data_IF_716755098121
#
_entry.id   IF_716755098121
#
_cell.length_a   1.000
_cell.length_b   1.000
_cell.length_c   1.000
_cell.angle_alpha   90.00
_cell.angle_beta   90.00
_cell.angle_gamma   90.00
#
_symmetry.space_group_name_H-M   'P 1'
#
loop_
_entity.id
_entity.type
_entity.pdbx_description
1 polymer ?
#
# COMPACT_ATOMS: atom_id res chain seq x y z
N UNK A 1 1.01 5.60 -19.18
CA UNK A 1 0.49 4.03 -19.18
C UNK A 1 0.71 3.63 -17.84
N UNK A 2 2.20 3.34 -17.48
CA UNK A 2 3.29 2.48 -17.10
C UNK A 2 2.74 2.80 -15.05
N UNK A 3 1.90 4.03 -14.56
CA UNK A 3 1.23 4.55 -13.60
C UNK A 3 0.30 3.90 -13.25
N UNK A 4 -0.91 4.09 -14.41
CA UNK A 4 -2.17 3.52 -14.65
C UNK A 4 -1.91 2.09 -14.60
N UNK A 5 -1.13 0.92 -15.37
CA UNK A 5 -1.10 -0.64 -15.17
C UNK A 5 -0.50 -0.98 -13.73
N UNK A 6 0.67 -0.07 -13.12
CA UNK A 6 0.82 -0.13 -12.14
C UNK A 6 -0.11 -0.15 -10.96
N UNK A 7 -0.84 0.90 -10.61
CA UNK A 7 -1.97 1.46 -9.79
C UNK A 7 -2.98 0.04 -9.88
N UNK A 8 -3.60 -0.07 -10.86
CA UNK A 8 -4.62 -0.92 -11.09
C UNK A 8 -4.24 -2.39 -10.74
N UNK A 9 -2.68 -3.00 -11.27
CA UNK A 9 -2.25 -4.63 -10.43
C UNK A 9 -2.04 -4.21 -9.12
N UNK A 10 -1.18 -3.20 -8.47
CA UNK A 10 -1.09 -3.17 -7.41
C UNK A 10 -2.42 -3.33 -6.48
N UNK A 11 -3.89 -2.67 -6.98
CA UNK A 11 -4.86 -2.51 -6.32
C UNK A 11 -5.67 -3.91 -6.46
N UNK A 12 -5.30 -4.55 -7.51
CA UNK A 12 -6.18 -5.87 -7.58
C UNK A 12 -5.50 -6.97 -6.56
N UNK A 13 -4.10 -6.75 -6.51
CA UNK A 13 -3.30 -8.08 -5.97
C UNK A 13 -3.58 -7.24 -4.33
N UNK A 14 -3.44 -6.02 -3.55
CA UNK A 14 -3.46 -5.44 -2.99
C UNK A 14 -4.68 -6.07 -2.06
N UNK A 15 -5.61 -6.23 -2.53
CA UNK A 15 -7.38 -6.37 -2.12
C UNK A 15 -7.54 -8.00 -1.54
N UNK A 16 -6.74 -9.06 -2.16
CA UNK A 16 -7.42 -10.39 -2.08
C UNK A 16 -5.52 -10.77 -1.24
N UNK A 17 -4.60 -10.94 -2.08
CA UNK A 17 -3.48 -11.52 -2.12
C UNK A 17 -2.77 -11.41 -0.88
N UNK A 18 -3.05 -10.65 0.39
CA UNK A 18 -2.28 -10.70 1.47
C UNK A 18 -3.13 -11.50 2.25
N UNK A 19 -4.16 -12.04 2.41
CA UNK A 19 -5.12 -12.68 3.13
C UNK A 19 -5.35 -14.01 2.88
N UNK A 20 -4.69 -14.19 1.49
CA UNK A 20 -4.83 -15.73 1.55
C UNK A 20 -3.17 -16.33 1.53
N UNK A 21 -3.77 -17.91 2.25
CA UNK A 21 -2.60 -18.46 2.84
C UNK A 21 -2.09 -18.98 1.11
N UNK A 22 -0.94 -18.57 0.66
CA UNK A 22 -0.60 -18.66 -1.00
C UNK A 22 0.78 -19.70 -0.45
N UNK A 23 1.32 -20.70 -1.28
CA UNK A 23 2.91 -21.38 -0.91
C UNK A 23 4.04 -20.56 -1.61
N UNK A 24 4.61 -21.11 -1.20
CA UNK A 24 5.91 -20.35 -1.99
C UNK A 24 5.98 -20.36 -3.45
N UNK A 25 5.35 -21.34 -4.08
CA UNK A 25 5.38 -21.68 -5.63
C UNK A 25 3.92 -20.74 -5.98
N UNK A 26 3.25 -20.69 -5.36
CA UNK A 26 2.14 -19.86 -5.75
C UNK A 26 2.21 -18.47 -5.92
N UNK A 27 3.28 -18.01 -4.73
CA UNK A 27 3.24 -16.37 -4.78
C UNK A 27 4.78 -15.93 -5.71
N UNK A 28 5.06 -16.94 -5.93
CA UNK A 28 6.45 -16.66 -7.20
C UNK A 28 5.47 -16.57 -8.71
N UNK A 29 4.48 -17.36 -9.07
CA UNK A 29 3.17 -17.61 -9.82
C UNK A 29 2.93 -15.84 -9.87
N UNK A 30 2.74 -15.27 -9.20
CA UNK A 30 1.89 -13.74 -8.92
C UNK A 30 3.34 -13.15 -9.40
N UNK A 31 4.34 -12.84 -8.19
CA UNK A 31 5.40 -12.37 -8.92
C UNK A 31 5.81 -12.67 -10.05
N UNK A 32 5.35 -14.24 -11.23
CA UNK A 32 5.92 -13.94 -12.55
C UNK A 32 4.77 -13.12 -13.29
N UNK A 33 3.82 -12.99 -12.60
CA UNK A 33 2.27 -12.32 -13.64
C UNK A 33 2.32 -10.63 -13.21
N UNK A 34 3.51 -10.15 -12.13
CA UNK A 34 3.41 -8.30 -12.13
C UNK A 34 4.44 -8.30 -12.71
N UNK A 35 5.35 -9.55 -13.03
CA UNK A 35 6.93 -9.22 -13.83
C UNK A 35 6.20 -9.09 -15.81
N UNK A 36 5.29 -9.93 -15.56
CA UNK A 36 5.14 -9.80 -17.20
C UNK A 36 4.21 -8.62 -17.88
N UNK A 37 3.09 -8.16 -16.51
CA UNK A 37 2.30 -6.92 -16.39
C UNK A 37 3.11 -5.88 -16.92
N UNK A 38 4.18 -5.59 -15.93
CA UNK A 38 5.62 -4.78 -16.04
C UNK A 38 6.23 -4.38 -17.66
N UNK A 39 6.33 -5.95 -17.82
CA UNK A 39 6.92 -5.52 -19.08
C UNK A 39 6.06 -4.86 -20.08
N UNK A 40 4.53 -5.75 -20.67
CA UNK A 40 3.76 -4.99 -21.30
C UNK A 40 3.61 -3.31 -21.46
N UNK A 41 3.78 -2.99 -19.99
CA UNK A 41 3.35 -1.67 -19.50
C UNK A 41 4.52 -1.10 -20.41
N UNK A 42 5.84 -1.32 -20.14
CA UNK A 42 6.86 -0.62 -20.63
C UNK A 42 7.02 -1.12 -22.04
N UNK A 43 6.09 -1.78 -22.96
CA UNK A 43 6.65 -2.17 -24.24
C UNK A 43 7.66 -2.46 -24.64
N UNK A 44 8.06 -3.59 -23.87
CA UNK A 44 9.08 -4.39 -23.70
C UNK A 44 8.50 -5.83 -24.00
N UNK A 45 9.70 -6.30 -24.97
CA UNK A 45 9.38 -7.55 -25.45
C UNK A 45 9.26 -8.76 -24.18
N UNK A 46 8.68 -9.68 -24.30
CA UNK A 46 8.03 -10.90 -23.46
C UNK A 46 9.37 -11.57 -22.61
N UNK A 47 10.73 -11.60 -23.62
CA UNK A 47 11.82 -12.36 -23.57
C UNK A 47 12.94 -11.34 -22.80
N UNK A 48 12.19 -10.08 -22.67
CA UNK A 48 13.47 -9.16 -22.00
C UNK A 48 13.65 -10.15 -20.52
N UNK A 49 15.01 -9.99 -19.95
CA UNK A 49 15.50 -10.40 -19.07
C UNK A 49 14.78 -10.24 -17.53
N UNK A 50 14.65 -10.85 -16.76
CA UNK A 50 14.26 -10.31 -15.63
C UNK A 50 14.90 -10.19 -14.82
N UNK A 51 16.40 -10.31 -14.90
CA UNK A 51 17.47 -9.52 -14.02
C UNK A 51 17.06 -7.94 -14.22
N UNK A 52 17.19 -7.39 -15.54
CA UNK A 52 17.56 -6.32 -16.06
C UNK A 52 16.22 -5.70 -15.85
N UNK A 53 14.86 -6.47 -15.97
CA UNK A 53 14.01 -5.93 -15.23
C UNK A 53 13.53 -5.67 -13.91
N UNK A 54 14.65 -6.34 -13.08
CA UNK A 54 14.39 -5.97 -11.70
C UNK A 54 15.83 -4.66 -11.46
N UNK A 55 16.83 -4.62 -11.97
CA UNK A 55 17.60 -3.56 -11.95
C UNK A 55 16.78 -2.28 -12.01
N UNK A 56 15.84 -2.18 -13.08
CA UNK A 56 15.09 -1.06 -12.74
C UNK A 56 13.95 -0.78 -11.62
N UNK A 57 13.84 -1.35 -10.92
CA UNK A 57 12.93 -0.90 -9.93
C UNK A 57 11.72 -0.22 -9.99
N UNK A 58 11.46 -0.72 -11.04
CA UNK A 58 9.66 -0.50 -11.05
C UNK A 58 9.10 -0.74 -10.79
N UNK A 59 9.02 -2.15 -10.69
CA UNK A 59 7.79 -2.96 -10.10
C UNK A 59 8.37 -3.74 -8.50
N UNK A 60 6.99 -3.49 -7.62
CA UNK A 60 7.58 -4.05 -6.42
C UNK A 60 7.02 -5.84 -6.12
N UNK A 61 7.76 -6.82 -5.32
CA UNK A 61 7.01 -8.17 -5.10
C UNK A 61 5.70 -7.78 -4.65
N UNK A 62 4.80 -9.23 -5.00
CA UNK A 62 3.66 -9.28 -4.13
C UNK A 62 3.71 -9.14 -2.62
N UNK A 63 4.86 -9.54 -1.91
CA UNK A 63 5.11 -9.54 -0.52
C UNK A 63 5.19 -8.14 -0.34
N UNK A 64 6.13 -7.32 -0.75
CA UNK A 64 6.61 -6.37 -0.53
C UNK A 64 5.36 -5.37 -0.62
N UNK A 65 4.24 -5.41 -1.29
CA UNK A 65 2.99 -4.63 -1.62
C UNK A 65 2.10 -5.53 -0.57
N UNK A 66 2.54 -6.74 0.02
CA UNK A 66 1.38 -7.02 1.05
C UNK A 66 1.97 -6.34 2.16
N UNK A 67 3.39 -6.66 2.85
CA UNK A 67 3.97 -5.88 3.62
C UNK A 67 3.09 -4.38 3.78
N UNK A 68 3.45 -3.62 3.12
CA UNK A 68 3.21 -1.91 2.77
C UNK A 68 1.36 -2.26 2.69
N UNK A 69 0.68 -2.91 2.68
CA UNK A 69 -0.68 -2.80 2.80
C UNK A 69 -0.75 -3.29 4.18
N UNK A 70 -0.26 -4.18 4.60
CA UNK A 70 -0.61 -4.51 6.47
C UNK A 70 -0.23 -3.68 7.12
N UNK A 71 0.85 -2.37 6.75
CA UNK A 71 1.94 -1.31 7.99
C UNK A 71 0.57 -0.27 7.65
N UNK A 72 -0.08 0.01 6.32
CA UNK A 72 -1.10 0.79 6.29
C UNK A 72 -1.94 0.84 6.92
N UNK A 73 -2.36 -0.67 7.65
CA UNK A 73 -3.79 -0.70 7.52
C UNK A 73 -3.62 -0.77 9.31
N UNK A 74 -2.32 -1.44 9.94
CA UNK A 74 -2.11 -0.98 10.87
C UNK A 74 -2.14 0.36 11.44
N UNK A 75 -1.62 1.18 10.54
CA UNK A 75 -1.16 2.71 11.06
C UNK A 75 -3.07 2.91 10.81
N UNK A 76 -3.69 2.65 10.19
CA UNK A 76 -5.22 3.39 10.00
C UNK A 76 -5.70 2.95 11.70
N UNK A 77 -5.90 1.77 11.41
CA UNK A 77 -6.56 1.19 12.92
C UNK A 77 -5.90 1.83 14.31
N UNK A 78 -4.48 2.27 13.99
CA UNK A 78 -3.88 2.89 14.91
C UNK A 78 -4.11 4.55 15.30
N UNK A 79 -5.48 4.86 14.46
CA UNK A 79 -5.61 6.05 14.42
C UNK A 79 -7.13 6.29 15.41
N UNK A 80 -7.93 5.26 15.26
CA UNK A 80 -8.92 5.38 15.73
C UNK A 80 -9.30 4.22 17.18
N UNK A 81 -9.99 5.13 18.10
CA UNK A 81 -10.02 4.69 19.33
C UNK A 81 -11.25 3.39 19.18
N UNK A 82 -11.84 3.18 18.24
CA UNK A 82 -12.51 2.05 18.65
C UNK A 82 -11.37 0.63 18.24
N UNK A 83 -10.80 1.59 16.94
CA UNK A 83 -9.75 0.36 16.50
C UNK A 83 -8.12 -0.01 17.20
N UNK A 84 -8.12 0.90 17.76
CA UNK A 84 -6.97 1.25 18.91
C UNK A 84 -7.51 0.15 20.02
N UNK A 85 -8.43 -0.23 20.54
CA UNK A 85 -8.68 -1.17 21.29
C UNK A 85 -9.04 -2.33 20.85
N UNK A 86 -9.53 -2.85 19.27
CA UNK A 86 -8.93 -3.54 18.73
C UNK A 86 -7.59 -4.48 18.64
N UNK A 87 -6.53 -3.75 18.85
CA UNK A 87 -5.17 -3.66 18.62
C UNK A 87 -4.26 -3.87 19.71
N UNK A 88 -4.85 -3.84 21.00
CA UNK A 88 -4.31 -3.61 22.25
C UNK A 88 -5.20 -5.28 22.55
N UNK A 89 -6.32 -5.70 22.43
CA UNK A 89 -6.66 -7.16 22.84
C UNK A 89 -5.92 -8.20 22.14
N UNK A 90 -5.58 -8.26 20.90
CA UNK A 90 -4.73 -8.78 20.20
C UNK A 90 -3.26 -8.68 20.68
N UNK A 91 -2.83 -8.14 21.33
CA UNK A 91 -1.37 -7.65 22.08
C UNK A 91 -0.43 -7.15 20.96
N UNK A 92 -1.24 -6.52 19.49
CA UNK A 92 -0.86 -5.32 18.60
C UNK A 92 0.21 -4.56 19.41
N UNK A 93 1.26 -4.36 19.10
CA UNK A 93 1.88 -3.29 19.49
C UNK A 93 2.34 -2.43 19.03
N UNK A 94 1.38 -1.45 17.78
CA UNK A 94 2.40 -0.85 16.41
C UNK A 94 2.06 0.47 16.88
N UNK A 95 3.49 1.41 16.64
CA UNK A 95 3.68 2.93 16.73
C UNK A 95 2.87 3.76 16.65
N UNK A 96 1.43 3.85 17.01
CA UNK A 96 0.71 5.24 17.07
C UNK A 96 0.74 6.41 16.93
N UNK A 97 1.17 7.26 16.38
CA UNK A 97 1.68 8.85 16.72
C UNK A 97 0.77 8.81 17.02
N UNK A 98 0.32 9.28 18.45
CA UNK A 98 -1.28 10.35 18.67
C UNK A 98 -1.14 11.57 17.90
N UNK A 99 -2.26 11.32 16.67
CA UNK A 99 -2.83 12.52 16.46
C UNK A 99 -3.27 13.51 17.58
N UNK A 100 -2.28 14.14 17.92
CA UNK A 100 -2.34 15.36 19.32
C UNK A 100 -3.42 16.24 18.25
N UNK A 101 -5.17 15.82 18.52
CA UNK A 101 -6.21 17.10 17.99
C UNK A 101 -5.84 18.03 19.24
N UNK A 102 -5.14 19.24 18.80
CA UNK A 102 -4.68 20.23 19.47
C UNK A 102 -5.92 21.29 19.21
N UNK A 103 -6.60 21.85 20.02
CA UNK A 103 -7.11 23.02 19.96
C UNK A 103 -6.55 24.09 19.31
N UNK A 104 -6.48 24.18 17.92
CA UNK A 104 -6.16 25.40 17.29
C UNK A 104 -6.77 27.00 18.11
N UNK A 105 -5.80 27.56 18.26
CA UNK A 105 -6.64 28.95 19.09
C UNK A 105 -7.20 30.07 18.09
N UNK A 106 -8.49 30.56 18.70
CA UNK A 106 -9.28 31.23 17.93
C UNK A 106 -8.49 32.03 17.36
N UNK A 107 -7.81 32.81 17.50
CA UNK A 107 -7.13 33.73 16.41
C UNK A 107 -6.83 32.76 15.53
N UNK A 108 -6.06 32.37 15.04
CA UNK A 108 -5.34 31.28 14.51
C UNK A 108 -6.93 30.88 13.21
N UNK A 109 -7.48 30.23 14.04
CA UNK A 109 -8.72 29.63 13.24
C UNK A 109 -9.45 30.97 12.46
N UNK A 110 -9.60 31.93 13.25
CA UNK A 110 -10.35 33.21 11.92
C UNK A 110 -9.65 33.40 11.08
N UNK A 111 -8.25 33.41 10.89
CA UNK A 111 -7.60 34.12 9.77
C UNK A 111 -7.45 32.71 8.53
N UNK A 112 -8.14 31.45 8.83
CA UNK A 112 -7.74 30.39 7.60
C UNK A 112 -9.45 30.93 7.22
N UNK A 113 -9.02 31.74 5.92
CA UNK A 113 -9.83 31.27 4.71
C UNK A 113 -10.06 29.88 4.14
N UNK A 114 -10.51 28.84 4.67
CA UNK A 114 -10.82 27.52 3.72
C UNK A 114 -12.42 28.18 2.64
N UNK A 115 -11.65 27.47 1.00
CA UNK A 115 -12.99 27.56 0.35
C UNK A 115 -13.84 26.16 0.45
N UNK A 116 -14.99 26.50 0.62
CA UNK A 116 -15.93 25.02 0.86
C UNK A 116 -15.11 23.67 -0.72
N UNK A 117 -15.43 22.88 -0.24
CA UNK A 117 -14.88 21.83 -1.11
C UNK A 117 -16.05 21.81 -2.22
N UNK A 118 -16.18 22.06 -3.78
CA UNK A 118 -17.30 21.43 -4.32
C UNK A 118 -17.89 19.94 -3.78
#
# INVERSE_FOLDING_TARGET
MLLLVQAFVISRLVFSTPYLPLQRAELDKVNALIRKTYKVALSLSPSTSTGRLLKLGVHNTAEESAKAHFTAQYQRLSTSQADRHNLTSQQINFPSNPSHKCFLPLDIRQSLQVSPIP
#
